data_IF_451893206752
#
_entry.id   IF_451893206752
#
_cell.length_a   1.000
_cell.length_b   1.000
_cell.length_c   1.000
_cell.angle_alpha   90.00
_cell.angle_beta   90.00
_cell.angle_gamma   90.00
#
_symmetry.space_group_name_H-M   'P 1'
#
loop_
_entity.id
_entity.type
_entity.pdbx_description
1 polymer ?
#
# COMPACT_ATOMS: atom_id res chain seq x y z
N UNK A 1 -3.24 9.26 24.61
CA UNK A 1 -3.73 8.58 23.82
C UNK A 1 -5.45 9.23 23.71
N UNK A 2 -6.34 9.96 23.36
CA UNK A 2 -7.58 10.40 23.25
C UNK A 2 -8.44 9.10 23.59
N UNK A 3 -9.55 10.12 24.19
CA UNK A 3 -10.71 9.43 25.13
C UNK A 3 -11.86 8.71 23.78
N UNK A 4 -11.80 8.89 23.25
CA UNK A 4 -12.28 9.03 21.87
C UNK A 4 -12.16 8.11 20.52
N UNK A 5 -10.56 7.91 20.70
CA UNK A 5 -10.17 7.44 19.43
C UNK A 5 -10.47 5.84 19.57
N UNK A 6 -11.12 5.15 18.58
CA UNK A 6 -11.50 3.60 18.82
C UNK A 6 -10.16 2.76 18.55
N UNK A 7 -9.30 2.20 19.83
CA UNK A 7 -8.42 1.90 20.03
C UNK A 7 -8.58 0.07 19.32
N UNK A 8 -8.46 0.26 17.73
CA UNK A 8 -9.14 -1.10 16.60
C UNK A 8 -8.47 -2.21 17.16
N UNK A 9 -7.08 -1.90 17.56
CA UNK A 9 -6.20 -2.86 18.24
C UNK A 9 -6.58 -3.67 19.72
N UNK A 10 -7.11 -2.72 20.49
CA UNK A 10 -7.91 -3.34 21.91
C UNK A 10 -9.19 -4.25 21.44
N UNK A 11 -9.73 -3.90 20.07
CA UNK A 11 -11.11 -4.43 19.85
C UNK A 11 -10.45 -6.14 19.57
N UNK A 12 -9.67 -5.98 18.94
CA UNK A 12 -8.93 -7.54 18.34
C UNK A 12 -8.34 -8.16 19.09
N UNK A 13 -7.37 -7.40 20.67
CA UNK A 13 -6.52 -8.68 21.53
C UNK A 13 -7.84 -9.10 22.50
N UNK A 14 -8.94 -9.36 21.73
CA UNK A 14 -9.38 -10.54 22.27
C UNK A 14 -9.32 -11.74 22.10
N UNK A 15 -8.93 -12.47 22.87
CA UNK A 15 -8.67 -14.11 22.62
C UNK A 15 -10.04 -14.80 21.96
N UNK A 16 -11.01 -14.19 21.97
CA UNK A 16 -12.49 -14.85 21.49
C UNK A 16 -12.65 -13.83 20.42
N UNK A 17 -12.68 -13.97 18.84
CA UNK A 17 -13.63 -13.11 18.08
C UNK A 17 -15.05 -13.27 18.25
N UNK A 18 -15.34 -12.43 18.29
CA UNK A 18 -17.44 -12.43 18.04
C UNK A 18 -18.10 -13.15 17.49
N UNK A 19 -18.98 -14.31 17.48
CA UNK A 19 -19.64 -14.96 16.58
C UNK A 19 -19.27 -14.49 14.87
N UNK A 20 -19.90 -13.40 14.66
CA UNK A 20 -20.37 -12.31 13.60
C UNK A 20 -18.65 -12.27 12.73
N UNK A 21 -18.03 -11.78 13.12
CA UNK A 21 -16.41 -11.98 12.70
C UNK A 21 -15.68 -13.19 12.35
N UNK A 22 -16.01 -14.49 13.18
CA UNK A 22 -16.05 -15.71 13.28
C UNK A 22 -16.49 -16.56 12.20
N UNK A 23 -18.10 -16.04 11.78
CA UNK A 23 -18.80 -16.39 10.66
C UNK A 23 -17.82 -15.60 9.27
N UNK A 24 -17.64 -14.46 9.28
CA UNK A 24 -16.97 -13.91 8.01
C UNK A 24 -15.70 -14.27 8.09
N UNK A 25 -14.57 -14.76 8.98
CA UNK A 25 -13.53 -15.40 8.79
C UNK A 25 -13.32 -16.40 8.12
N UNK A 26 -14.46 -17.13 8.28
CA UNK A 26 -14.83 -18.64 8.12
C UNK A 26 -15.78 -18.28 6.66
N UNK A 27 -15.85 -17.09 5.94
CA UNK A 27 -17.01 -17.25 4.92
C UNK A 27 -15.98 -17.06 3.67
N UNK A 28 -17.34 -17.38 2.65
CA UNK A 28 -16.11 -16.93 0.99
C UNK A 28 -15.99 -15.48 1.02
N UNK A 29 -16.86 -14.56 1.47
CA UNK A 29 -15.91 -13.15 1.02
C UNK A 29 -14.40 -12.59 1.71
N UNK A 30 -14.07 -13.54 2.82
CA UNK A 30 -13.05 -13.49 3.65
C UNK A 30 -11.97 -14.07 2.91
N UNK A 31 -11.74 -15.33 2.36
CA UNK A 31 -11.46 -16.13 2.02
C UNK A 31 -11.24 -15.48 0.17
N UNK A 32 -12.19 -15.08 -0.68
CA UNK A 32 -11.88 -14.06 -1.58
C UNK A 32 -10.92 -12.87 -1.63
N UNK A 33 -11.09 -12.26 -0.35
CA UNK A 33 -10.37 -11.04 -0.19
C UNK A 33 -8.95 -11.22 0.35
N UNK A 34 -8.88 -12.45 0.89
CA UNK A 34 -7.48 -13.21 1.01
C UNK A 34 -6.63 -13.67 -0.15
N UNK A 35 -7.42 -13.77 -1.36
CA UNK A 35 -7.15 -14.68 -2.24
C UNK A 35 -6.77 -13.66 -2.84
N UNK A 36 -6.60 -12.10 -3.17
CA UNK A 36 -6.51 -11.01 -3.46
C UNK A 36 -4.87 -10.85 -3.20
N UNK A 37 -4.58 -10.68 -2.13
CA UNK A 37 -3.63 -10.47 -1.07
C UNK A 37 -2.63 -11.53 -1.01
N UNK A 38 -2.72 -13.13 -1.66
CA UNK A 38 -1.98 -13.91 -2.24
C UNK A 38 -0.53 -14.53 -1.01
N UNK A 39 -1.32 -14.47 0.29
CA UNK A 39 -0.48 -14.56 1.23
C UNK A 39 0.23 -16.22 1.22
N UNK A 40 1.29 -16.15 1.43
CA UNK A 40 1.42 -17.73 1.40
C UNK A 40 0.62 -18.28 2.50
N UNK A 41 0.37 -19.73 2.05
CA UNK A 41 -0.01 -20.77 2.82
C UNK A 41 1.11 -20.88 4.19
N UNK A 42 2.17 -21.23 4.07
CA UNK A 42 3.39 -20.80 4.74
C UNK A 42 3.57 -19.83 5.77
N UNK A 43 3.40 -18.70 5.06
CA UNK A 43 2.92 -17.47 6.25
C UNK A 43 1.84 -18.18 6.82
N UNK A 44 0.63 -18.48 7.45
CA UNK A 44 -0.35 -18.63 7.87
C UNK A 44 0.09 -19.85 8.91
N UNK A 45 1.12 -20.79 8.67
CA UNK A 45 1.74 -21.91 9.25
C UNK A 45 2.58 -21.13 10.58
N UNK A 46 3.44 -20.29 10.32
CA UNK A 46 4.42 -19.74 10.54
C UNK A 46 3.80 -18.80 11.88
N UNK A 47 2.59 -17.97 11.97
CA UNK A 47 2.27 -17.58 12.92
C UNK A 47 0.70 -17.65 13.23
N UNK A 48 0.58 -17.75 14.77
CA UNK A 48 -1.10 -17.68 14.74
C UNK A 48 -2.32 -17.01 13.79
N UNK A 49 -3.13 -17.67 13.34
CA UNK A 49 -3.70 -17.64 12.57
C UNK A 49 -4.42 -16.12 12.77
N UNK A 50 -4.71 -15.81 14.35
CA UNK A 50 -5.31 -14.37 14.61
C UNK A 50 -4.42 -13.60 14.23
N UNK A 51 -2.93 -13.17 14.58
CA UNK A 51 -2.56 -12.42 14.52
C UNK A 51 -2.25 -11.88 12.48
N UNK A 52 -2.49 -13.15 11.61
CA UNK A 52 -2.94 -12.64 10.41
C UNK A 52 -4.13 -12.13 10.27
N UNK A 53 -4.73 -12.68 10.99
CA UNK A 53 -6.58 -11.77 10.74
C UNK A 53 -6.60 -10.55 11.00
N UNK A 54 -5.24 -10.35 11.93
CA UNK A 54 -5.27 -8.68 12.30
C UNK A 54 -4.70 -7.89 11.49
N UNK A 55 -3.60 -8.49 10.72
CA UNK A 55 -2.99 -7.34 9.81
C UNK A 55 -4.32 -7.18 8.18
N UNK A 56 -4.45 -8.38 8.39
CA UNK A 56 -5.30 -8.26 7.20
C UNK A 56 -6.79 -7.26 7.02
N UNK A 57 -7.05 -7.41 7.82
CA UNK A 57 -8.16 -6.55 8.35
C UNK A 57 -7.69 -4.93 8.26
N UNK A 58 -6.47 -4.91 9.57
CA UNK A 58 -5.97 -3.38 9.10
C UNK A 58 -5.74 -2.95 7.50
N UNK A 59 -5.30 -3.68 6.91
CA UNK A 59 -4.51 -3.25 5.07
C UNK A 59 -6.44 -3.32 4.81
N UNK A 60 -7.03 -4.03 4.39
CA UNK A 60 -8.30 -3.72 4.21
C UNK A 60 -9.00 -2.64 4.77
N UNK A 61 -9.53 -2.69 5.90
CA UNK A 61 -9.53 -1.61 6.64
C UNK A 61 -9.45 -0.26 6.14
N UNK A 62 -8.12 0.08 5.96
CA UNK A 62 -7.21 1.03 5.21
C UNK A 62 -7.68 1.47 3.99
N UNK A 63 -7.73 0.40 3.26
CA UNK A 63 -7.59 0.86 1.71
C UNK A 63 -9.17 1.24 1.31
N UNK A 64 -10.34 0.42 1.76
CA UNK A 64 -12.16 0.71 2.11
C UNK A 64 -11.95 2.26 2.17
N UNK A 65 -11.45 2.64 4.13
CA UNK A 65 -11.33 3.71 4.13
C UNK A 65 -10.92 5.02 3.25
N UNK A 66 -9.64 4.80 2.95
CA UNK A 66 -9.20 5.81 2.31
C UNK A 66 -9.79 6.21 0.73
N UNK A 67 -10.13 4.72 -0.02
CA UNK A 67 -11.10 5.10 -0.75
C UNK A 67 -12.42 5.75 -0.49
N UNK A 68 -13.10 5.18 0.33
CA UNK A 68 -14.60 5.66 0.86
C UNK A 68 -14.58 6.90 1.10
N UNK A 69 -13.50 7.67 1.73
CA UNK A 69 -13.56 9.04 2.07
C UNK A 69 -12.60 10.04 1.28
N UNK A 70 -11.99 9.41 0.76
CA UNK A 70 -11.07 9.99 -0.53
C UNK A 70 -11.69 10.07 -1.55
N UNK A 71 -12.43 9.30 -2.07
CA UNK A 71 -13.24 9.48 -3.62
C UNK A 71 -14.23 10.78 -4.07
N UNK A 72 -15.09 11.32 -2.67
CA UNK A 72 -15.61 12.10 -3.30
C UNK A 72 -15.10 13.54 -3.12
N UNK A 73 -14.03 13.37 -2.80
CA UNK A 73 -13.48 15.07 -2.34
C UNK A 73 -12.08 14.75 -3.20
N UNK A 74 -11.67 13.84 -3.96
CA UNK A 74 -10.49 14.09 -4.74
C UNK A 74 -9.40 15.36 -5.69
N UNK A 75 -11.03 15.75 -6.22
CA UNK A 75 -10.40 17.77 -6.84
C UNK A 75 -9.87 18.61 -5.80
N UNK A 76 -10.15 17.84 -4.83
CA UNK A 76 -9.70 18.85 -3.45
C UNK A 76 -8.08 18.21 -2.75
N UNK A 77 -7.77 16.93 -3.02
CA UNK A 77 -6.75 16.68 -2.11
C UNK A 77 -5.73 17.35 -2.75
N UNK A 78 -4.46 17.92 -2.04
CA UNK A 78 -3.38 18.78 -2.16
C UNK A 78 -2.53 17.01 -1.95
N UNK A 79 -2.50 16.43 -0.95
CA UNK A 79 -2.17 15.21 -0.54
C UNK A 79 -2.67 14.06 -0.24
N UNK A 80 -2.37 12.95 -1.23
CA UNK A 80 -2.93 11.28 -1.00
C UNK A 80 -1.64 10.41 -1.00
N UNK A 81 -2.58 9.60 0.22
CA UNK A 81 -1.47 8.33 0.32
C UNK A 81 -2.29 7.46 -0.47
N UNK A 82 -1.71 5.96 -1.34
CA UNK A 82 -2.52 5.62 -2.28
C UNK A 82 -2.02 4.40 -1.80
N UNK A 83 -2.98 3.43 -1.99
CA UNK A 83 -2.61 1.48 -1.23
C UNK A 83 -2.28 1.18 -2.67
N UNK A 84 -0.50 0.76 -3.07
CA UNK A 84 -0.16 0.29 -4.01
C UNK A 84 -1.37 -1.03 -4.35
N UNK A 85 -1.81 -1.64 -3.63
CA UNK A 85 -2.50 -2.93 -3.77
C UNK A 85 -3.68 -2.45 -4.63
N UNK A 86 -4.14 -1.29 -4.89
CA UNK A 86 -5.63 -0.85 -5.43
C UNK A 86 -5.29 0.55 -6.15
N UNK A 87 -4.01 0.89 -6.86
CA UNK A 87 -3.65 1.37 -7.47
C UNK A 87 -4.39 1.61 -8.93
N UNK A 88 -4.82 0.44 -9.36
CA UNK A 88 -5.30 1.14 -10.57
C UNK A 88 -7.06 1.01 -10.78
N UNK A 89 -7.26 1.54 -9.68
CA UNK A 89 -8.28 2.05 -9.19
C UNK A 89 -8.13 3.49 -9.42
N UNK A 90 -6.57 4.28 -8.67
CA UNK A 90 -6.71 5.35 -8.97
C UNK A 90 -6.26 5.72 -10.24
N UNK A 91 -5.98 4.76 -10.90
CA UNK A 91 -5.68 5.13 -12.36
C UNK A 91 -6.98 5.64 -13.42
N UNK A 92 -7.66 5.11 -13.06
CA UNK A 92 -9.42 4.87 -13.63
C UNK A 92 -9.85 6.45 -13.32
N UNK A 93 -9.09 7.26 -12.24
CA UNK A 93 -9.68 8.25 -12.02
C UNK A 93 -8.01 9.28 -11.46
N UNK A 94 -7.46 9.30 -12.14
CA UNK A 94 -6.70 10.78 -11.95
C UNK A 94 -6.78 11.55 -12.52
N UNK A 95 -7.71 11.89 -13.52
CA UNK A 95 -8.32 13.19 -14.32
C UNK A 95 -8.54 14.00 -13.40
N UNK A 96 -9.58 12.97 -11.89
CA UNK A 96 -9.84 14.03 -10.31
C UNK A 96 -9.33 14.68 -10.17
N UNK A 97 -7.48 14.28 -10.27
CA UNK A 97 -6.51 14.36 -8.83
C UNK A 97 -5.71 15.95 -8.92
N UNK A 98 -6.29 16.92 -9.84
CA UNK A 98 -5.69 17.82 -10.30
C UNK A 98 -5.08 18.41 -9.42
N UNK A 99 -5.44 18.97 -8.32
CA UNK A 99 -4.49 19.62 -7.27
C UNK A 99 -3.57 18.97 -6.21
N UNK A 100 -3.47 17.27 -6.94
CA UNK A 100 -2.74 16.74 -6.39
C UNK A 100 -1.01 17.00 -6.01
N UNK A 101 -0.34 17.67 -4.83
CA UNK A 101 0.94 18.29 -5.09
C UNK A 101 1.75 16.90 -4.52
N UNK A 102 1.27 16.07 -3.85
CA UNK A 102 1.97 15.06 -2.92
C UNK A 102 1.47 13.79 -3.01
N UNK A 103 1.83 12.69 -3.38
CA UNK A 103 1.69 11.64 -3.82
C UNK A 103 2.65 10.62 -2.69
N UNK A 104 1.90 9.51 -1.96
CA UNK A 104 2.75 8.36 -0.76
C UNK A 104 1.84 7.62 -1.58
N UNK A 105 2.75 6.44 -2.02
CA UNK A 105 2.44 5.22 -2.08
C UNK A 105 2.74 4.16 -0.56
N UNK A 106 1.42 3.78 -0.27
CA UNK A 106 1.78 3.06 0.61
C UNK A 106 2.22 1.15 0.12
N UNK A 107 2.97 0.76 0.49
CA UNK A 107 3.51 -0.78 0.08
C UNK A 107 3.05 -1.84 0.99
N UNK A 108 1.36 -2.04 1.00
CA UNK A 108 0.27 -2.45 1.85
C UNK A 108 0.03 -4.19 1.11
N UNK A 109 0.54 -4.10 -0.07
CA UNK A 109 0.72 -5.36 -0.74
C UNK A 109 2.11 -6.48 0.29
N UNK A 110 1.92 -7.38 0.76
CA UNK A 110 2.98 -8.09 1.01
C UNK A 110 3.50 -9.15 -0.34
N UNK A 111 4.73 -8.37 -1.01
CA UNK A 111 5.43 -8.68 -2.51
C UNK A 111 6.81 -9.23 -1.61
N UNK A 112 7.72 -8.65 -0.74
CA UNK A 112 9.00 -9.08 -0.45
C UNK A 112 9.13 -10.29 0.58
N UNK A 113 8.58 -11.18 0.08
CA UNK A 113 9.22 -12.77 0.94
C UNK A 113 10.64 -13.00 0.51
N UNK A 114 11.98 -12.59 1.67
CA UNK A 114 12.78 -12.95 1.51
C UNK A 114 13.21 -15.23 1.71
N UNK A 115 13.91 -15.37 1.15
CA UNK A 115 13.58 -16.73 1.19
C UNK A 115 14.19 -17.16 2.38
N UNK A 116 14.86 -16.25 3.29
CA UNK A 116 15.09 -16.56 4.65
C UNK A 116 14.21 -17.03 5.77
N UNK A 117 13.18 -16.27 5.39
CA UNK A 117 11.80 -16.75 6.44
C UNK A 117 10.87 -18.09 6.24
N UNK A 118 11.07 -18.75 4.93
CA UNK A 118 10.77 -19.82 4.55
C UNK A 118 11.54 -20.47 3.82
N UNK A 119 11.95 -21.98 4.31
CA UNK A 119 12.87 -22.94 4.35
C UNK A 119 12.81 -23.80 3.56
N UNK A 120 11.80 -23.72 2.40
CA UNK A 120 11.01 -25.18 1.14
C UNK A 120 11.06 -24.90 -0.18
N UNK A 121 11.95 -25.90 -0.83
CA UNK A 121 11.31 -26.08 -2.09
C UNK A 121 10.11 -25.59 -2.82
N UNK A 122 9.20 -26.15 -2.19
CA UNK A 122 7.78 -25.82 -2.58
C UNK A 122 7.31 -24.20 -2.65
N UNK A 123 8.47 -23.49 -2.02
CA UNK A 123 8.01 -21.69 -2.19
C UNK A 123 8.55 -21.46 -3.61
N UNK A 124 9.50 -21.87 -4.09
CA UNK A 124 10.11 -21.26 -5.65
C UNK A 124 8.83 -20.52 -6.61
N UNK A 125 8.17 -22.10 -6.60
CA UNK A 125 6.79 -21.76 -7.78
C UNK A 125 5.66 -21.30 -6.96
N UNK A 126 5.61 -20.73 -5.74
CA UNK A 126 5.11 -19.42 -5.53
C UNK A 126 5.59 -17.87 -5.16
N UNK A 127 6.49 -18.41 -5.47
CA UNK A 127 7.28 -16.98 -5.58
C UNK A 127 7.29 -16.09 -6.72
N UNK A 128 7.79 -16.77 -8.14
CA UNK A 128 7.29 -16.05 -9.29
C UNK A 128 6.61 -15.59 -9.34
N UNK A 129 4.90 -16.23 -9.13
CA UNK A 129 3.68 -15.05 -9.31
C UNK A 129 4.17 -13.64 -8.74
N UNK A 130 4.90 -13.74 -7.27
CA UNK A 130 5.02 -12.88 -6.77
C UNK A 130 5.21 -11.45 -6.67
N UNK A 131 6.64 -11.66 -7.58
CA UNK A 131 7.81 -11.19 -7.70
C UNK A 131 7.15 -10.15 -9.84
N UNK A 132 6.56 -10.88 -9.90
CA UNK A 132 5.65 -10.23 -11.13
C UNK A 132 4.43 -9.37 -10.51
N UNK A 133 3.96 -9.42 -9.44
CA UNK A 133 3.12 -8.43 -8.69
C UNK A 133 3.48 -7.45 -8.50
N UNK A 134 4.34 -7.58 -8.14
CA UNK A 134 5.18 -6.54 -7.39
C UNK A 134 5.82 -5.78 -8.48
N UNK A 135 6.30 -6.06 -9.70
CA UNK A 135 6.87 -5.39 -10.89
C UNK A 135 5.64 -4.61 -11.35
N UNK A 136 4.21 -5.43 -11.42
CA UNK A 136 2.99 -5.27 -11.99
C UNK A 136 2.62 -3.87 -11.34
N UNK A 137 2.54 -3.51 -9.66
CA UNK A 137 2.05 -2.56 -8.86
C UNK A 137 2.83 -1.70 -9.06
N UNK A 138 4.13 -1.64 -9.20
CA UNK A 138 5.33 -0.36 -9.71
C UNK A 138 5.10 0.00 -10.66
N UNK A 139 4.75 -0.64 -12.08
CA UNK A 139 4.80 -0.05 -13.12
C UNK A 139 3.37 0.75 -12.82
N UNK A 140 2.39 0.17 -12.48
CA UNK A 140 1.03 1.10 -12.35
C UNK A 140 1.13 2.09 -11.91
N UNK A 141 2.06 2.52 -10.65
CA UNK A 141 2.53 3.35 -10.20
C UNK A 141 2.82 4.41 -10.50
N UNK A 142 4.28 3.77 -11.69
CA UNK A 142 4.60 4.66 -12.69
C UNK A 142 4.05 5.35 -13.38
N UNK A 143 2.98 4.45 -13.94
CA UNK A 143 2.09 5.12 -15.10
C UNK A 143 1.29 6.12 -14.90
N UNK A 144 0.62 5.89 -13.18
CA UNK A 144 -0.32 6.89 -12.70
C UNK A 144 0.20 8.23 -12.38
N UNK A 145 1.84 8.07 -12.17
CA UNK A 145 2.69 9.84 -12.10
C UNK A 145 2.58 9.86 -13.40
N UNK A 146 3.14 8.97 -14.47
CA UNK A 146 3.53 9.54 -15.82
C UNK A 146 1.85 10.56 -16.23
N UNK A 147 1.07 9.79 -15.89
CA UNK A 147 -0.96 10.30 -16.44
C UNK A 147 -1.04 11.42 -15.52
N UNK A 148 -0.42 11.47 -14.18
CA UNK A 148 -0.66 12.79 -13.90
C UNK A 148 0.12 13.98 -13.98
N UNK A 149 1.32 13.71 -14.63
CA UNK A 149 2.38 15.01 -14.59
C UNK A 149 1.91 15.25 -16.09
N UNK A 150 1.62 14.27 -17.05
CA UNK A 150 0.71 15.02 -18.09
C UNK A 150 -0.30 15.76 -18.17
N UNK A 151 -1.17 15.25 -17.36
CA UNK A 151 -2.40 15.76 -17.03
C UNK A 151 -2.81 17.59 -16.54
N UNK A 152 -1.38 17.49 -15.77
CA UNK A 152 -1.28 18.44 -14.65
C UNK A 152 0.01 18.72 -14.38
N UNK A 153 0.74 19.37 -15.52
CA UNK A 153 2.52 19.92 -15.28
C UNK A 153 2.63 20.62 -14.41
N UNK A 154 3.89 19.97 -13.59
CA UNK A 154 4.34 21.06 -12.49
C UNK A 154 3.33 21.33 -11.49
N UNK A 155 2.51 20.58 -10.69
CA UNK A 155 1.72 20.13 -9.71
C UNK A 155 2.48 19.28 -8.37
N UNK A 156 3.52 18.06 -8.93
CA UNK A 156 3.68 17.54 -8.04
C UNK A 156 4.72 17.77 -7.42
N UNK A 157 4.74 19.22 -6.92
CA UNK A 157 5.88 19.99 -6.23
C UNK A 157 5.89 19.16 -4.86
N UNK A 158 4.87 18.66 -3.94
CA UNK A 158 5.40 18.38 -2.65
C UNK A 158 5.81 16.48 -2.86
N UNK A 159 6.53 16.13 -3.97
CA UNK A 159 7.07 14.86 -3.97
C UNK A 159 6.39 13.57 -4.09
N UNK A 160 6.70 12.32 -4.86
CA UNK A 160 6.54 11.30 -4.57
C UNK A 160 7.77 10.83 -3.92
N UNK A 161 6.97 9.62 -2.87
CA UNK A 161 7.57 8.58 -2.07
C UNK A 161 6.68 7.43 -2.20
N UNK A 162 7.54 6.49 -1.21
CA UNK A 162 7.20 4.98 -1.14
C UNK A 162 7.29 4.68 -0.39
N UNK A 163 6.57 4.13 1.28
CA UNK A 163 6.60 4.14 2.06
C UNK A 163 6.00 2.33 2.81
N UNK A 164 6.76 1.89 3.29
CA UNK A 164 6.51 0.67 3.89
C UNK A 164 5.10 0.67 4.41
N UNK A 165 4.27 -0.19 4.53
CA UNK A 165 2.96 -0.26 5.18
C UNK A 165 2.92 -0.10 6.41
N UNK A 166 4.42 -0.79 7.27
CA UNK A 166 4.20 -1.25 8.50
C UNK A 166 3.03 -2.36 8.94
N UNK A 167 2.53 -2.85 7.93
CA UNK A 167 1.02 -3.65 8.16
C UNK A 167 1.79 -4.57 8.21
N UNK A 168 2.96 -4.95 7.78
CA UNK A 168 3.98 -6.39 7.77
C UNK A 168 5.10 -6.52 8.15
N UNK A 169 5.38 -6.37 9.45
CA UNK A 169 6.55 -6.28 10.63
C UNK A 169 7.71 -7.18 10.63
N UNK A 170 7.12 -8.32 9.80
CA UNK A 170 8.24 -9.75 9.21
C UNK A 170 8.60 -9.19 8.23
N UNK A 171 8.18 -8.44 6.98
CA UNK A 171 8.61 -8.44 6.29
C UNK A 171 8.77 -6.69 5.35
N UNK A 172 9.66 -6.17 5.45
CA UNK A 172 9.55 -4.96 5.18
C UNK A 172 9.59 -4.65 3.80
N UNK A 173 8.82 -3.83 3.21
CA UNK A 173 8.77 -3.51 1.87
C UNK A 173 9.81 -2.01 1.39
N UNK A 174 9.95 -2.48 0.05
CA UNK A 174 10.49 -1.44 -0.57
C UNK A 174 10.43 -1.24 -2.01
N UNK A 175 10.51 -0.27 -2.51
CA UNK A 175 10.27 0.78 -4.04
C UNK A 175 11.40 -0.05 -4.49
N UNK A 176 11.98 -0.04 -5.68
CA UNK A 176 12.96 -0.42 -6.93
C UNK A 176 13.82 0.66 -7.03
N UNK A 177 15.01 0.22 -7.02
CA UNK A 177 16.07 1.62 -7.28
C UNK A 177 15.69 2.34 -8.56
N UNK A 178 14.99 1.56 -9.46
CA UNK A 178 14.70 1.69 -10.92
C UNK A 178 13.49 2.86 -11.19
N UNK A 179 12.37 2.23 -10.45
CA UNK A 179 11.68 2.76 -10.43
C UNK A 179 11.81 4.47 -9.60
N UNK A 180 12.67 4.58 -8.60
CA UNK A 180 12.28 5.90 -8.17
C UNK A 180 13.00 6.52 -9.06
N UNK A 181 14.84 5.73 -8.97
CA UNK A 181 14.96 7.05 -10.06
C UNK A 181 14.01 7.46 -11.40
N UNK A 182 13.31 6.51 -12.21
CA UNK A 182 12.58 7.07 -13.28
C UNK A 182 11.66 8.26 -12.48
N UNK A 183 10.78 7.89 -10.96
CA UNK A 183 9.80 8.73 -10.70
C UNK A 183 10.71 10.29 -10.97
N UNK A 184 11.68 10.22 -10.45
CA UNK A 184 12.48 11.14 -10.32
C UNK A 184 13.06 12.05 -11.32
N UNK A 185 13.20 11.57 -12.38
CA UNK A 185 12.70 11.86 -13.97
C UNK A 185 11.89 12.61 -14.38
N UNK A 186 10.44 12.67 -13.54
CA UNK A 186 9.15 12.97 -13.79
C UNK A 186 8.77 14.27 -13.04
N UNK A 187 9.55 14.23 -11.82
CA UNK A 187 8.81 15.03 -10.61
C UNK A 187 9.72 16.59 -11.66
N UNK A 188 9.04 17.85 -10.95
CA UNK A 188 9.31 19.16 -11.04
C UNK A 188 11.16 19.32 -10.08
N UNK A 189 11.94 19.82 -10.81
CA UNK A 189 12.74 20.05 -10.32
C UNK A 189 13.09 20.37 -8.89
N UNK A 190 13.66 20.24 -7.95
CA UNK A 190 13.28 21.21 -6.35
C UNK A 190 13.88 22.44 -6.65
N UNK A 191 12.74 23.45 -6.36
CA UNK A 191 13.05 24.77 -6.83
C UNK A 191 13.42 24.93 -4.89
N UNK A 192 14.50 24.84 -4.45
CA UNK A 192 14.74 24.98 -2.89
C UNK A 192 16.35 25.10 -2.30
N UNK A 193 16.87 25.21 -3.22
CA UNK A 193 18.33 25.10 -2.87
C UNK A 193 18.96 26.83 -3.30
N UNK A 194 18.37 27.64 -2.35
CA UNK A 194 19.30 28.56 -2.06
C UNK A 194 20.48 28.60 -1.63
N UNK A 195 21.73 28.26 -2.60
CA UNK A 195 22.86 28.46 -1.93
C UNK A 195 23.49 29.87 -1.10
N UNK A 196 23.14 29.69 0.05
CA UNK A 196 23.65 30.52 0.48
C UNK A 196 25.32 30.59 0.49
N UNK A 197 25.36 31.87 -0.20
CA UNK A 197 26.87 32.43 -0.32
C UNK A 197 27.04 33.12 1.13
N UNK A 198 27.93 32.46 1.64
CA UNK A 198 28.33 32.58 2.79
C UNK A 198 29.96 33.65 2.05
N UNK A 199 29.74 35.17 2.30
CA UNK A 199 30.58 35.94 1.98
C UNK A 199 31.37 35.97 3.49
#
# INVERSE_FOLDING_TARGET
MDKDSINIDEYWWQENPSPKLSEFVNGGEFTRLCGLDRILPTYYGKYEKEQHLRQFYRVMLFREATWTLGEPIFEQLQSLTIPISTIDQYLGVVSRLGRLERIRFLLDALFDYKASYVWTAALEEFMFPIDDFKNQAMHSALQFIKEHVQLFPGHLVGGVSFVDGDFWMDAPQGCLREIQMEVARLLPPFEGVCVVNNE
#
